data_IF_508835327418
#
_entry.id   IF_508835327418
#
_cell.length_a   1.000
_cell.length_b   1.000
_cell.length_c   1.000
_cell.angle_alpha   90.00
_cell.angle_beta   90.00
_cell.angle_gamma   90.00
#
_symmetry.space_group_name_H-M   'P 1'
#
loop_
_entity.id
_entity.type
_entity.pdbx_description
1 polymer ?
#
# COMPACT_ATOMS: atom_id res chain seq x y z
N UNK A 1 4.82 7.01 7.43
CA UNK A 1 4.16 6.98 5.95
C UNK A 1 3.39 7.72 5.32
N UNK A 2 3.24 8.60 4.37
CA UNK A 2 2.04 9.51 4.31
C UNK A 2 0.75 9.23 4.85
N UNK A 3 0.69 10.19 5.70
CA UNK A 3 -0.48 10.63 6.14
C UNK A 3 -1.77 10.69 4.94
N UNK A 4 -0.82 11.80 3.94
CA UNK A 4 -1.78 12.03 2.77
C UNK A 4 -2.47 10.85 1.58
N UNK A 5 -1.69 9.83 2.12
CA UNK A 5 -1.98 8.28 1.08
C UNK A 5 -2.69 7.39 1.61
N UNK A 6 -3.32 7.19 3.06
CA UNK A 6 -4.28 7.23 3.51
C UNK A 6 -5.35 7.61 3.21
N UNK A 7 -5.64 9.03 3.38
CA UNK A 7 -6.66 9.90 2.75
C UNK A 7 -7.64 9.26 1.41
N UNK A 8 -8.49 8.87 1.99
CA UNK A 8 -9.75 8.38 0.97
C UNK A 8 -10.01 9.16 0.36
N UNK A 9 -9.39 10.65 -0.06
CA UNK A 9 -9.30 11.54 -1.28
C UNK A 9 -8.23 11.17 -1.97
N UNK A 10 -7.36 10.83 -1.94
CA UNK A 10 -6.05 10.93 -2.55
C UNK A 10 -6.14 9.40 -3.23
N UNK A 11 -6.82 7.90 -2.66
CA UNK A 11 -6.88 7.17 -3.23
C UNK A 11 -8.37 7.51 -4.24
N UNK A 12 -9.56 8.28 -3.89
CA UNK A 12 -10.04 8.71 -5.03
C UNK A 12 -9.82 9.37 -6.27
N UNK A 13 -9.02 10.29 -6.05
CA UNK A 13 -8.30 11.17 -6.80
C UNK A 13 -7.17 10.00 -8.09
N UNK A 14 -6.41 9.50 -7.27
CA UNK A 14 -5.98 8.20 -8.14
C UNK A 14 -6.82 7.39 -8.68
N UNK A 15 -7.80 7.26 -8.21
CA UNK A 15 -8.84 5.99 -8.91
C UNK A 15 -8.89 6.92 -10.71
N UNK A 16 -9.59 8.31 -9.78
CA UNK A 16 -9.84 8.91 -11.12
C UNK A 16 -9.09 9.01 -12.18
N UNK A 17 -7.85 9.70 -11.70
CA UNK A 17 -6.71 9.54 -13.01
C UNK A 17 -6.91 8.35 -14.10
N UNK A 18 -6.63 7.21 -12.91
CA UNK A 18 -6.73 6.13 -13.46
C UNK A 18 -7.39 5.82 -14.80
N UNK A 19 -9.01 6.14 -14.37
CA UNK A 19 -10.01 5.93 -15.32
C UNK A 19 -9.90 6.90 -16.46
N UNK A 20 -9.08 8.43 -16.16
CA UNK A 20 -9.01 9.01 -17.34
C UNK A 20 -7.88 8.87 -18.41
N UNK A 21 -6.88 8.23 -17.85
CA UNK A 21 -5.92 7.52 -18.74
C UNK A 21 -6.53 6.51 -19.55
N UNK A 22 -7.18 5.19 -18.91
CA UNK A 22 -7.76 4.43 -19.80
C UNK A 22 -8.42 4.93 -20.63
N UNK A 23 -10.10 5.82 -20.35
CA UNK A 23 -10.75 6.20 -21.31
C UNK A 23 -9.56 7.23 -22.25
N UNK A 24 -9.19 7.83 -22.43
CA UNK A 24 -8.06 8.39 -23.20
C UNK A 24 -7.24 7.82 -24.34
N UNK A 25 -6.85 6.45 -23.71
CA UNK A 25 -6.30 5.63 -24.51
C UNK A 25 -7.15 4.70 -25.53
N UNK A 26 -8.73 4.18 -24.86
CA UNK A 26 -9.60 3.33 -25.73
C UNK A 26 -9.98 4.97 -26.71
N UNK A 27 -10.10 5.62 -26.50
CA UNK A 27 -11.04 6.59 -27.35
C UNK A 27 -9.54 7.13 -28.53
N UNK A 28 -8.44 7.22 -28.29
CA UNK A 28 -7.31 6.90 -29.21
C UNK A 28 -6.69 5.86 -30.16
N UNK A 29 -7.31 4.56 -29.39
CA UNK A 29 -6.91 3.53 -30.33
C UNK A 29 -8.52 3.52 -31.02
N UNK A 30 -9.77 3.69 -30.59
CA UNK A 30 -10.75 3.57 -31.43
C UNK A 30 -10.34 4.44 -32.66
N UNK A 31 -9.73 5.39 -32.81
CA UNK A 31 -9.57 6.56 -33.73
C UNK A 31 -8.35 5.92 -34.82
N UNK A 32 -7.17 5.60 -34.28
CA UNK A 32 -5.80 5.19 -34.76
C UNK A 32 -5.60 3.84 -34.87
N UNK A 33 -6.46 2.87 -34.00
CA UNK A 33 -6.34 1.32 -33.97
C UNK A 33 -4.58 1.12 -33.83
N UNK A 34 -3.74 1.56 -33.38
CA UNK A 34 -2.72 1.60 -33.38
C UNK A 34 -2.59 0.42 -31.84
N UNK A 35 -1.55 -0.57 -31.76
CA UNK A 35 -1.92 -1.60 -30.55
C UNK A 35 -0.84 -0.67 -29.80
N UNK A 36 0.08 0.18 -29.77
CA UNK A 36 0.79 1.31 -28.62
C UNK A 36 -0.51 1.27 -27.68
N UNK A 37 -1.12 2.07 -27.81
CA UNK A 37 -2.54 2.30 -26.85
C UNK A 37 -2.80 1.03 -26.09
N UNK A 38 -3.15 -0.19 -26.73
CA UNK A 38 -3.86 -1.30 -25.97
C UNK A 38 -2.58 -1.98 -24.77
N UNK A 39 -1.57 -1.79 -25.45
CA UNK A 39 -0.08 -2.00 -24.48
C UNK A 39 -0.49 -0.99 -23.32
N UNK A 40 -0.46 0.25 -23.45
CA UNK A 40 -0.57 1.24 -22.48
C UNK A 40 -2.07 0.83 -21.53
N UNK A 41 -3.02 0.57 -22.05
CA UNK A 41 -4.34 0.29 -21.26
C UNK A 41 -4.06 -0.83 -20.31
N UNK A 42 -3.61 -1.39 -20.88
CA UNK A 42 -2.74 -2.95 -20.03
C UNK A 42 -1.52 -2.80 -18.98
N UNK A 43 -0.33 -1.96 -19.44
CA UNK A 43 -0.20 -1.29 -18.49
C UNK A 43 -0.30 -0.35 -17.27
N UNK A 44 -1.32 0.48 -17.73
CA UNK A 44 -2.40 0.97 -16.56
C UNK A 44 -2.98 0.67 -15.66
N UNK A 45 -3.62 -1.09 -16.18
CA UNK A 45 -4.48 -1.61 -15.33
C UNK A 45 -3.60 -2.29 -15.05
N UNK A 46 -2.07 -2.81 -14.96
CA UNK A 46 -1.11 -3.37 -14.22
C UNK A 46 -0.54 -2.69 -13.08
N UNK A 47 -0.39 -1.02 -13.25
CA UNK A 47 0.12 -0.57 -12.65
C UNK A 47 -1.11 0.33 -11.18
N UNK A 48 -2.16 0.22 -12.08
CA UNK A 48 -3.23 0.45 -11.24
C UNK A 48 -3.74 -0.45 -9.70
N UNK A 49 -3.39 -1.94 -10.26
CA UNK A 49 -3.60 -2.56 -9.34
C UNK A 49 -2.24 -2.99 -8.41
N UNK A 50 -1.06 -3.03 -8.75
CA UNK A 50 0.13 -2.98 -8.37
C UNK A 50 0.14 -1.87 -7.37
N UNK A 51 -0.60 -0.49 -7.66
CA UNK A 51 -0.30 0.83 -6.85
C UNK A 51 -1.12 0.57 -5.73
N UNK A 52 -2.11 -0.13 -5.85
CA UNK A 52 -3.59 -0.14 -5.14
C UNK A 52 -3.78 -1.27 -4.06
N UNK A 53 -2.79 -2.43 -4.22
CA UNK A 53 -2.72 -3.62 -3.52
C UNK A 53 -2.34 -3.35 -2.29
N UNK A 54 -1.71 -2.75 -1.69
CA UNK A 54 -1.17 -2.33 -0.64
C UNK A 54 -2.15 -1.84 0.62
N UNK A 55 -3.12 -0.84 -0.50
CA UNK A 55 -4.37 -0.30 0.17
C UNK A 55 -5.32 -1.29 0.69
N UNK A 56 -5.58 -2.17 -0.43
CA UNK A 56 -6.17 -3.24 -0.18
C UNK A 56 -6.31 -4.12 0.60
N UNK A 57 -4.84 -4.76 0.64
CA UNK A 57 -4.74 -5.53 2.18
C UNK A 57 -4.85 -4.99 3.44
N UNK A 58 -4.53 -3.54 3.43
CA UNK A 58 -4.30 -2.80 4.84
C UNK A 58 -6.09 -2.73 4.58
N UNK A 59 -6.83 -2.53 4.02
CA UNK A 59 -8.13 -1.82 4.54
C UNK A 59 -9.12 -2.93 4.44
N UNK A 60 -9.25 -3.91 3.33
CA UNK A 60 -9.66 -4.91 3.55
C UNK A 60 -9.20 -6.39 3.79
N UNK A 61 -7.74 -6.18 4.07
CA UNK A 61 -7.29 -7.34 4.78
C UNK A 61 -7.48 -7.48 6.39
N UNK A 62 -7.75 -6.90 6.88
CA UNK A 62 -7.68 -6.50 8.14
C UNK A 62 -9.07 -6.25 9.07
N UNK A 63 -9.79 -6.96 10.19
CA UNK A 63 -10.69 -6.43 10.75
C UNK A 63 -10.24 -4.78 11.56
N UNK A 64 -11.13 -3.73 11.85
CA UNK A 64 -10.61 -2.59 13.11
C UNK A 64 -10.39 -3.21 14.06
N UNK A 65 -11.27 -4.29 14.68
CA UNK A 65 -10.96 -4.63 16.28
C UNK A 65 -9.63 -5.69 16.27
N UNK A 66 -8.53 -6.08 15.37
CA UNK A 66 -7.60 -6.27 14.86
C UNK A 66 -6.27 -5.88 14.65
N UNK A 67 -6.82 -4.66 13.95
CA UNK A 67 -5.76 -3.30 14.01
C UNK A 67 -5.85 -2.69 15.20
N UNK A 68 -7.03 -2.35 16.53
CA UNK A 68 -6.97 -1.79 17.36
C UNK A 68 -6.12 -2.62 18.44
N UNK A 69 -6.41 -3.91 18.62
CA UNK A 69 -5.12 -4.68 19.37
C UNK A 69 -4.05 -4.99 19.15
N UNK A 70 -3.23 -5.06 17.71
CA UNK A 70 -2.36 -4.70 17.29
C UNK A 70 -1.69 -3.78 17.76
N UNK A 71 -2.22 -1.97 17.25
CA UNK A 71 -1.77 -0.85 17.30
C UNK A 71 -1.78 -0.58 19.24
N UNK A 72 -2.52 -1.25 19.94
CA UNK A 72 -2.50 -1.15 21.43
C UNK A 72 -1.38 -1.65 22.27
N UNK A 73 -0.49 -2.35 21.53
CA UNK A 73 0.71 -3.01 22.17
C UNK A 73 1.99 -1.82 21.83
N UNK A 74 1.53 -1.00 20.99
CA UNK A 74 2.71 0.33 20.89
C UNK A 74 2.48 1.29 21.96
N UNK A 75 2.88 0.65 23.41
CA UNK A 75 2.87 1.84 24.26
C UNK A 75 4.32 1.97 25.18
N UNK A 76 5.07 3.48 24.97
CA UNK A 76 6.32 3.80 25.17
C UNK A 76 6.45 5.12 24.85
N UNK A 77 7.32 5.95 25.17
CA UNK A 77 7.89 7.26 25.00
C UNK A 77 7.39 7.78 23.36
N UNK A 78 7.24 9.32 23.06
CA UNK A 78 6.27 9.60 21.82
C UNK A 78 7.20 9.03 20.46
N UNK A 79 8.71 8.96 20.56
CA UNK A 79 9.79 8.03 19.50
C UNK A 79 9.19 6.77 19.26
N UNK A 80 9.22 5.96 20.59
CA UNK A 80 8.58 4.58 20.20
C UNK A 80 7.82 4.44 19.73
N UNK A 81 6.42 5.10 19.97
CA UNK A 81 4.81 4.66 19.75
C UNK A 81 4.95 4.66 18.42
N UNK A 82 5.90 6.26 17.76
CA UNK A 82 5.56 6.62 16.34
C UNK A 82 6.20 5.69 15.13
N UNK A 83 7.49 4.80 15.71
CA UNK A 83 8.29 3.74 15.38
C UNK A 83 6.93 2.40 15.36
N UNK A 84 6.73 2.39 16.25
CA UNK A 84 5.42 1.09 16.62
C UNK A 84 4.74 0.94 15.46
N UNK A 85 4.18 1.94 15.66
CA UNK A 85 2.74 2.74 15.11
C UNK A 85 3.04 2.17 13.00
N UNK A 86 3.96 2.56 12.87
CA UNK A 86 4.60 2.73 11.58
C UNK A 86 4.64 1.38 11.12
N UNK A 87 5.61 0.48 11.66
CA UNK A 87 5.85 -0.75 11.59
C UNK A 87 4.50 -1.61 11.52
N UNK A 88 3.64 -1.35 12.78
CA UNK A 88 2.44 -2.17 12.38
C UNK A 88 1.69 -1.81 10.81
N UNK A 89 1.76 -0.42 10.78
CA UNK A 89 1.27 -0.21 9.41
C UNK A 89 1.46 -0.60 8.37
N UNK A 90 3.16 -0.15 8.35
CA UNK A 90 3.54 -1.34 7.41
C UNK A 90 3.15 -2.74 7.19
N UNK A 91 3.16 -3.65 8.11
CA UNK A 91 2.83 -4.80 8.60
C UNK A 91 1.24 -5.17 7.61
N UNK A 92 0.13 -4.31 8.06
CA UNK A 92 -1.14 -4.20 7.36
C UNK A 92 -1.10 -4.18 5.78
N UNK A 93 -0.27 -3.30 5.16
CA UNK A 93 0.12 -2.96 3.96
C UNK A 93 0.60 -4.09 3.02
N UNK A 94 1.33 -5.10 4.24
CA UNK A 94 2.00 -6.54 3.16
C UNK A 94 1.49 -7.08 3.36
N UNK A 95 0.82 -7.54 4.60
CA UNK A 95 0.04 -8.72 4.74
C UNK A 95 -1.44 -9.12 4.88
N UNK A 96 -2.14 -10.07 4.38
CA UNK A 96 -3.32 -10.27 5.15
C UNK A 96 -3.34 -10.77 6.35
N UNK A 97 -4.68 -10.36 6.53
CA UNK A 97 -4.74 -11.26 8.12
C UNK A 97 -3.67 -12.63 8.41
N UNK A 98 -4.69 -13.50 7.36
CA UNK A 98 -4.72 -14.69 8.01
C UNK A 98 -2.99 -15.14 7.18
N UNK A 99 -2.13 -14.33 6.40
CA UNK A 99 -1.43 -14.01 6.20
C UNK A 99 -0.10 -13.83 7.21
N UNK A 100 -0.44 -13.11 8.04
CA UNK A 100 0.51 -12.56 8.76
C UNK A 100 0.51 -13.91 10.07
N UNK A 101 -1.18 -14.26 10.22
CA UNK A 101 -0.94 -15.50 10.85
C UNK A 101 -0.25 -16.41 10.92
N UNK A 102 0.00 -17.33 9.58
CA UNK A 102 1.13 -17.91 9.52
C UNK A 102 1.93 -18.00 9.05
N UNK A 103 2.65 -16.51 9.11
CA UNK A 103 3.44 -16.01 8.65
C UNK A 103 4.74 -16.65 10.01
N UNK A 104 6.08 -17.42 9.51
CA UNK A 104 7.10 -17.28 10.64
C UNK A 104 8.08 -16.24 10.82
N UNK A 105 7.58 -15.69 12.05
CA UNK A 105 8.28 -14.56 12.56
C UNK A 105 9.87 -14.50 12.92
N UNK A 106 10.48 -16.04 12.71
CA UNK A 106 12.18 -16.60 11.96
C UNK A 106 12.38 -16.47 11.14
N UNK A 107 11.71 -16.48 9.57
CA UNK A 107 12.00 -16.56 8.62
C UNK A 107 13.01 -15.28 8.00
N UNK A 108 14.08 -15.75 7.02
CA UNK A 108 14.68 -14.28 6.87
C UNK A 108 13.82 -13.63 6.07
N UNK A 109 12.48 -13.94 5.33
CA UNK A 109 11.97 -12.92 4.16
C UNK A 109 11.50 -11.79 5.71
N UNK A 110 11.06 -12.36 6.53
CA UNK A 110 10.26 -11.08 7.43
C UNK A 110 11.03 -10.67 8.32
N UNK A 111 12.44 -10.90 8.68
CA UNK A 111 13.60 -10.10 9.09
C UNK A 111 14.11 -9.41 8.28
N UNK A 112 13.91 -9.66 7.05
CA UNK A 112 14.22 -8.73 5.85
C UNK A 112 13.01 -7.12 5.84
N UNK A 113 11.90 -7.95 5.61
CA UNK A 113 11.01 -7.09 5.78
C UNK A 113 11.09 -5.96 7.05
N UNK A 114 11.07 -6.81 8.04
CA UNK A 114 11.00 -5.59 9.67
C UNK A 114 12.07 -4.39 9.90
N UNK A 115 13.32 -5.26 9.05
CA UNK A 115 14.59 -4.29 8.86
C UNK A 115 14.30 -3.45 8.01
N UNK A 116 13.71 -3.35 7.02
CA UNK A 116 13.63 -1.84 5.71
C UNK A 116 12.44 -1.35 6.37
N UNK A 117 11.31 -1.93 6.54
CA UNK A 117 10.27 -1.17 7.36
C UNK A 117 10.68 -0.31 8.29
N UNK A 118 11.51 -0.68 8.82
CA UNK A 118 12.45 0.08 9.97
C UNK A 118 12.76 0.83 9.77
N UNK A 119 14.30 0.51 8.95
CA UNK A 119 14.82 1.88 7.65
C UNK A 119 13.88 2.93 7.49
N UNK A 120 12.78 2.35 6.97
CA UNK A 120 11.56 3.36 6.07
C UNK A 120 11.09 4.38 7.54
N UNK A 121 10.23 3.43 8.68
CA UNK A 121 10.07 4.28 9.57
C UNK A 121 10.97 5.26 10.33
N UNK A 122 12.41 5.09 10.40
CA UNK A 122 13.23 5.81 11.03
C UNK A 122 14.30 6.67 10.17
N UNK A 123 13.87 6.89 8.55
CA UNK A 123 14.15 7.71 7.66
C UNK A 123 13.20 8.87 7.79
N UNK A 124 13.93 10.13 8.78
CA UNK A 124 13.28 11.30 8.70
C UNK A 124 13.72 12.02 7.84
N UNK A 125 14.64 11.72 6.86
CA UNK A 125 15.12 12.61 5.76
C UNK A 125 14.18 12.81 4.63
N UNK A 126 12.82 12.35 4.70
CA UNK A 126 11.85 13.33 3.75
C UNK A 126 11.08 14.24 4.84
N UNK A 127 11.28 14.88 5.47
CA UNK A 127 10.80 16.60 5.99
C UNK A 127 11.99 17.15 6.30
#
# INVERSE_FOLDING_TARGET
MFDFLDSDWFNIGLQIVFVLLIYYDVKKWRATKKREHVLNIVLTIGFGIWALYPYYTSYMGWKEGQKKEMLSHCKGDENSTKLCKCLDDATFKEYMYDEYKKLDKNSSEYKEFIKDAKEDCLDDSWF
#
